data_IF_372728688294
#
_entry.id   IF_372728688294
#
_cell.length_a   1.000
_cell.length_b   1.000
_cell.length_c   1.000
_cell.angle_alpha   90.00
_cell.angle_beta   90.00
_cell.angle_gamma   90.00
#
_symmetry.space_group_name_H-M   'P 1'
#
loop_
_entity.id
_entity.type
_entity.pdbx_description
1 polymer ?
#
# COMPACT_ATOMS: atom_id res chain seq x y z
N UNK A 1 14.64 76.81 17.73
CA UNK A 1 15.38 75.88 17.15
C UNK A 1 16.27 74.94 17.90
N UNK A 2 17.22 75.60 18.35
CA UNK A 2 18.07 74.84 19.39
C UNK A 2 17.43 74.37 20.39
N UNK A 3 17.03 75.14 21.24
CA UNK A 3 15.94 75.08 22.13
C UNK A 3 14.98 73.75 22.11
N UNK A 4 14.20 73.56 21.17
CA UNK A 4 13.56 72.88 20.61
C UNK A 4 14.06 71.55 20.36
N UNK A 5 15.33 71.40 19.58
CA UNK A 5 15.85 69.93 19.51
C UNK A 5 16.61 69.39 20.59
N UNK A 6 17.25 70.46 22.06
CA UNK A 6 17.56 69.54 22.91
C UNK A 6 16.16 69.17 23.90
N UNK A 7 15.14 69.94 23.67
CA UNK A 7 14.17 69.67 24.44
C UNK A 7 13.04 68.09 23.80
N UNK A 8 13.44 67.74 21.96
CA UNK A 8 13.15 66.78 21.67
C UNK A 8 13.90 65.59 21.92
N UNK A 9 15.51 65.62 21.94
CA UNK A 9 16.46 64.88 22.35
C UNK A 9 16.29 64.58 23.93
N UNK A 10 15.75 65.38 24.90
CA UNK A 10 15.78 64.54 26.51
C UNK A 10 14.23 63.47 26.54
N UNK A 11 13.33 64.29 25.39
CA UNK A 11 11.85 63.62 25.15
C UNK A 11 12.85 61.75 24.55
N UNK A 12 13.42 61.84 23.95
CA UNK A 12 13.66 60.37 22.83
C UNK A 12 14.16 59.50 23.96
N UNK A 13 15.48 60.33 24.51
CA UNK A 13 16.41 59.85 25.82
C UNK A 13 15.61 58.79 27.14
N UNK A 14 14.85 59.65 27.59
CA UNK A 14 13.58 59.20 28.47
C UNK A 14 12.82 57.98 27.90
N UNK A 15 12.36 57.83 26.40
CA UNK A 15 11.76 56.93 25.77
C UNK A 15 12.63 55.84 25.68
N UNK A 16 13.86 55.83 25.49
CA UNK A 16 15.03 55.08 25.09
C UNK A 16 15.69 54.16 26.36
N UNK A 17 15.82 54.73 27.08
CA UNK A 17 15.70 54.34 29.03
C UNK A 17 15.23 53.74 29.98
N UNK A 18 13.38 53.85 29.16
CA UNK A 18 12.53 53.15 29.67
C UNK A 18 12.13 51.48 29.34
N UNK A 19 13.85 50.93 28.78
CA UNK A 19 13.39 49.60 28.57
C UNK A 19 13.94 48.70 29.50
N UNK A 20 12.99 48.88 30.66
CA UNK A 20 13.57 47.83 32.05
C UNK A 20 12.02 47.70 32.68
N UNK A 21 12.23 46.45 32.11
CA UNK A 21 11.10 45.56 33.21
C UNK A 21 9.57 45.62 32.86
N UNK A 22 8.99 45.60 31.49
CA UNK A 22 7.36 45.34 31.32
C UNK A 22 7.18 43.67 31.18
N UNK A 23 6.33 43.17 31.81
CA UNK A 23 6.06 41.58 31.97
C UNK A 23 5.67 41.32 30.42
N UNK A 24 6.05 40.51 30.04
CA UNK A 24 5.80 39.95 28.92
C UNK A 24 3.96 39.41 28.60
N UNK A 25 3.34 39.54 27.78
CA UNK A 25 2.18 38.98 27.60
C UNK A 25 2.39 37.24 27.90
N UNK A 26 1.54 36.21 29.17
CA UNK A 26 1.34 35.30 29.06
C UNK A 26 0.93 34.89 27.75
N UNK A 27 1.80 34.09 26.77
CA UNK A 27 1.70 33.25 26.13
C UNK A 27 1.33 31.89 27.04
N UNK A 28 0.07 31.35 26.36
CA UNK A 28 -0.50 29.56 27.38
C UNK A 28 0.51 28.89 27.56
N UNK A 29 1.20 29.12 28.48
CA UNK A 29 2.58 27.98 29.33
C UNK A 29 1.71 26.59 29.33
N UNK A 30 1.72 25.98 28.30
CA UNK A 30 1.51 24.82 27.72
C UNK A 30 2.21 23.93 28.96
N UNK A 31 1.61 24.00 29.98
CA UNK A 31 2.08 23.13 31.42
C UNK A 31 1.63 21.86 30.45
N UNK A 32 2.54 21.44 29.59
CA UNK A 32 2.35 19.75 29.37
C UNK A 32 3.51 19.25 30.10
N UNK A 33 2.78 18.82 31.30
CA UNK A 33 3.16 17.51 32.10
C UNK A 33 3.70 16.64 30.94
N UNK A 34 4.84 15.85 30.82
CA UNK A 34 5.10 15.36 29.79
C UNK A 34 3.84 13.91 30.43
N UNK A 35 3.09 13.62 29.85
CA UNK A 35 2.03 12.45 29.69
C UNK A 35 3.04 11.30 29.61
N UNK A 36 3.13 10.49 30.04
CA UNK A 36 4.00 9.32 29.97
C UNK A 36 3.74 8.66 29.19
N UNK A 37 4.82 8.05 28.26
CA UNK A 37 4.19 7.52 27.08
C UNK A 37 3.65 6.42 27.01
N UNK A 38 3.30 5.76 28.28
CA UNK A 38 2.35 4.43 29.04
C UNK A 38 1.16 5.16 28.47
N UNK A 39 0.36 6.22 28.93
CA UNK A 39 -0.76 7.18 28.21
C UNK A 39 -1.15 7.06 27.03
N UNK A 40 0.14 8.15 26.06
CA UNK A 40 -0.22 7.55 24.81
C UNK A 40 -0.13 6.58 24.29
N UNK A 41 0.69 5.28 24.66
CA UNK A 41 0.58 4.32 24.24
C UNK A 41 -1.02 3.57 24.49
N UNK A 42 -2.00 3.45 23.73
CA UNK A 42 -3.43 2.58 24.56
C UNK A 42 -2.80 1.36 24.31
N UNK A 43 -2.96 0.97 26.41
CA UNK A 43 -2.36 -0.56 26.31
C UNK A 43 -3.72 -1.43 25.64
N UNK A 44 -3.35 -2.18 24.89
CA UNK A 44 -4.50 -3.37 24.38
C UNK A 44 -5.46 -3.69 25.47
N UNK A 45 -7.12 -3.28 25.72
CA UNK A 45 -7.73 -3.61 26.21
C UNK A 45 -7.75 -5.30 26.18
N UNK A 46 -7.95 -5.93 27.46
CA UNK A 46 -8.40 -7.35 27.72
C UNK A 46 -9.40 -7.55 26.32
N UNK A 47 -9.26 -8.50 25.85
CA UNK A 47 -9.95 -8.93 24.36
C UNK A 47 -11.48 -9.15 25.22
N UNK A 48 -12.39 -9.08 25.20
CA UNK A 48 -14.14 -9.23 25.66
C UNK A 48 -14.12 -10.90 24.78
N UNK A 49 -14.11 -11.63 25.96
CA UNK A 49 -14.37 -13.03 26.15
C UNK A 49 -15.62 -13.03 25.49
N UNK A 50 -15.99 -13.54 24.47
CA UNK A 50 -17.24 -13.17 23.95
C UNK A 50 -17.22 -15.11 24.25
N UNK A 51 -17.30 -15.48 25.15
CA UNK A 51 -18.25 -16.87 25.25
C UNK A 51 -16.69 -18.02 24.69
N UNK A 52 -16.84 -19.36 24.39
CA UNK A 52 -15.82 -20.02 24.21
C UNK A 52 -15.77 -20.08 23.08
N UNK A 53 -14.17 -19.64 22.58
CA UNK A 53 -13.25 -19.18 21.35
C UNK A 53 -14.38 -20.02 20.12
N UNK A 54 -14.51 -21.18 20.44
CA UNK A 54 -15.17 -22.84 19.10
C UNK A 54 -16.73 -21.58 18.71
N UNK A 55 -17.53 -21.32 19.69
CA UNK A 55 -18.65 -20.76 19.26
C UNK A 55 -18.68 -19.15 18.58
N UNK A 56 -17.60 -18.53 19.35
CA UNK A 56 -16.93 -16.87 18.46
C UNK A 56 -16.52 -17.30 16.74
N UNK A 57 -16.02 -18.23 16.85
CA UNK A 57 -15.36 -18.44 15.45
C UNK A 57 -16.60 -19.38 14.91
N UNK A 58 -17.06 -20.04 15.10
CA UNK A 58 -18.34 -20.61 14.54
C UNK A 58 -19.55 -19.47 13.67
N UNK A 59 -19.59 -18.54 14.85
CA UNK A 59 -20.63 -17.40 14.44
C UNK A 59 -19.80 -16.26 13.51
N UNK A 60 -18.69 -16.44 13.48
CA UNK A 60 -17.90 -15.55 12.72
C UNK A 60 -17.79 -16.16 11.23
N UNK A 61 -17.70 -17.22 11.11
CA UNK A 61 -17.78 -18.31 10.06
C UNK A 61 -19.31 -18.52 9.62
N UNK A 62 -20.47 -18.27 10.37
CA UNK A 62 -21.94 -18.43 10.10
C UNK A 62 -21.95 -17.14 9.05
N UNK A 63 -21.81 -15.82 10.05
CA UNK A 63 -22.11 -14.57 9.55
C UNK A 63 -20.95 -14.32 7.98
N UNK A 64 -19.97 -14.60 7.85
CA UNK A 64 -19.39 -14.60 6.58
C UNK A 64 -20.04 -15.76 5.54
N UNK A 65 -20.66 -16.81 5.89
CA UNK A 65 -21.50 -17.53 5.05
C UNK A 65 -22.47 -16.71 4.34
N UNK A 66 -23.51 -15.90 5.49
CA UNK A 66 -24.80 -15.15 5.08
C UNK A 66 -24.44 -14.28 4.39
N UNK A 67 -23.46 -13.36 4.59
CA UNK A 67 -22.99 -12.38 3.25
C UNK A 67 -22.70 -12.57 2.39
N UNK A 68 -22.04 -14.08 1.97
CA UNK A 68 -21.66 -14.44 0.91
C UNK A 68 -22.62 -15.20 -0.15
N UNK A 69 -23.88 -15.61 0.46
CA UNK A 69 -24.90 -16.28 0.19
C UNK A 69 -26.04 -15.27 -0.34
N UNK A 70 -25.86 -13.33 0.11
CA UNK A 70 -26.82 -12.72 0.41
C UNK A 70 -26.40 -11.76 -1.20
N UNK A 71 -24.67 -11.90 -0.56
CA UNK A 71 -24.14 -10.79 -2.25
C UNK A 71 -22.58 -11.60 -2.42
N UNK A 72 -22.44 -12.30 -3.53
CA UNK A 72 -20.98 -13.20 -3.71
C UNK A 72 -19.56 -12.10 -4.16
N UNK A 73 -20.71 -11.17 -4.37
CA UNK A 73 -19.79 -9.72 -4.28
C UNK A 73 -18.91 -9.13 -3.27
N UNK A 74 -19.53 -9.02 -2.45
CA UNK A 74 -19.33 -8.29 -1.15
C UNK A 74 -17.12 -9.42 -0.87
N UNK A 75 -16.92 -8.06 -0.64
CA UNK A 75 -15.32 -8.64 -0.47
C UNK A 75 -15.26 -9.00 1.42
N UNK A 76 -16.25 -8.31 1.93
CA UNK A 76 -16.56 -8.33 3.24
C UNK A 76 -16.93 -9.93 4.21
N UNK A 77 -17.59 -10.35 3.29
CA UNK A 77 -17.70 -12.05 3.89
C UNK A 77 -16.53 -12.92 3.69
N UNK A 78 -15.87 -12.33 3.01
CA UNK A 78 -14.57 -13.05 2.41
C UNK A 78 -13.69 -12.86 3.15
N UNK A 79 -13.85 -11.38 3.91
CA UNK A 79 -12.34 -10.83 4.67
C UNK A 79 -12.98 -11.64 6.39
N UNK A 80 -14.34 -11.65 6.94
CA UNK A 80 -14.69 -12.07 7.90
C UNK A 80 -14.45 -13.70 7.97
N UNK A 81 -14.37 -14.50 6.90
CA UNK A 81 -14.34 -15.96 7.16
C UNK A 81 -12.51 -15.82 7.48
N UNK A 82 -11.64 -15.12 6.64
CA UNK A 82 -10.23 -15.26 6.85
C UNK A 82 -10.15 -14.75 8.79
N UNK A 83 -10.33 -13.71 8.93
CA UNK A 83 -10.37 -13.68 10.37
C UNK A 83 -10.77 -14.66 11.07
N UNK A 84 -12.14 -14.92 10.79
CA UNK A 84 -12.53 -16.67 11.85
C UNK A 84 -11.27 -17.78 11.81
N UNK A 85 -11.13 -17.84 10.10
CA UNK A 85 -9.73 -18.99 10.13
C UNK A 85 -8.42 -18.69 10.81
N UNK A 86 -8.05 -17.49 11.41
CA UNK A 86 -7.13 -17.23 11.48
C UNK A 86 -6.47 -16.51 12.81
N UNK A 87 -7.31 -15.69 13.00
CA UNK A 87 -7.43 -14.67 14.04
C UNK A 87 -7.08 -15.06 15.75
N UNK A 88 -7.41 -16.07 15.62
CA UNK A 88 -7.04 -16.81 17.10
C UNK A 88 -6.05 -17.55 17.06
N UNK A 89 -5.22 -18.07 16.01
CA UNK A 89 -4.04 -18.40 15.77
C UNK A 89 -3.09 -17.81 15.98
N UNK A 90 -2.29 -17.42 17.45
CA UNK A 90 -1.40 -16.98 17.88
C UNK A 90 0.52 -17.79 17.01
N UNK A 91 0.52 -19.37 17.35
CA UNK A 91 1.74 -19.57 17.04
C UNK A 91 1.59 -20.84 15.89
N UNK A 92 3.22 -21.23 15.23
CA UNK A 92 2.41 -21.90 14.19
C UNK A 92 2.67 -23.53 15.14
N UNK A 93 2.16 -24.31 14.31
CA UNK A 93 1.64 -25.69 14.89
C UNK A 93 3.32 -26.12 14.83
N UNK A 94 3.49 -27.31 16.28
CA UNK A 94 4.54 -27.55 16.46
C UNK A 94 4.89 -28.84 15.05
N UNK A 95 6.45 -29.11 14.66
CA UNK A 95 6.67 -29.47 13.78
C UNK A 95 8.14 -30.72 14.26
N UNK A 96 8.32 -31.31 13.55
CA UNK A 96 8.78 -32.72 13.94
C UNK A 96 10.13 -32.51 12.71
N UNK A 97 11.21 -33.36 13.22
CA UNK A 97 12.66 -33.36 12.88
C UNK A 97 12.21 -33.47 10.98
N UNK A 98 12.66 -31.91 10.52
CA UNK A 98 12.51 -31.38 9.02
C UNK A 98 11.19 -30.83 8.48
N UNK A 99 10.40 -29.65 9.39
CA UNK A 99 9.74 -29.28 9.36
C UNK A 99 8.38 -29.62 9.42
N UNK A 100 7.90 -30.82 9.26
CA UNK A 100 6.66 -31.53 9.28
C UNK A 100 6.11 -31.65 10.13
N UNK A 101 4.29 -31.13 10.18
CA UNK A 101 3.21 -31.14 10.84
C UNK A 101 3.11 -32.39 10.86
N UNK A 102 2.04 -32.75 12.08
CA UNK A 102 1.24 -33.46 12.36
C UNK A 102 -0.41 -33.08 11.34
N UNK A 103 -0.30 -32.07 10.46
CA UNK A 103 -1.70 -31.43 10.25
C UNK A 103 -1.86 -32.51 8.88
N UNK A 104 -2.82 -32.57 8.56
CA UNK A 104 -3.22 -33.57 7.30
C UNK A 104 -3.52 -32.34 6.77
N UNK A 105 -3.22 -32.38 4.88
CA UNK A 105 -3.50 -31.27 3.52
C UNK A 105 -4.49 -32.01 2.88
N UNK A 106 -4.89 -31.01 2.31
CA UNK A 106 -6.28 -31.50 1.58
C UNK A 106 -5.65 -32.09 0.32
N UNK A 107 -6.18 -33.51 0.18
CA UNK A 107 -6.12 -34.45 -0.28
C UNK A 107 -5.59 -34.09 -1.97
N UNK A 108 -4.58 -34.55 -2.48
CA UNK A 108 -4.26 -34.04 -3.57
C UNK A 108 -4.90 -34.34 -4.86
N UNK A 109 -6.23 -35.48 -4.93
CA UNK A 109 -6.78 -35.24 -6.23
C UNK A 109 -7.81 -34.34 -6.00
N UNK A 110 -8.17 -34.12 -4.62
CA UNK A 110 -9.29 -32.51 -4.33
C UNK A 110 -8.48 -31.39 -4.83
N UNK A 111 -7.38 -31.38 -4.31
CA UNK A 111 -6.37 -30.08 -4.65
C UNK A 111 -5.90 -29.76 -6.31
N UNK A 112 -5.88 -31.23 -6.94
CA UNK A 112 -5.48 -31.31 -8.41
C UNK A 112 -6.77 -30.86 -9.00
N UNK A 113 -8.02 -31.36 -8.80
CA UNK A 113 -9.22 -31.10 -9.06
C UNK A 113 -9.53 -29.35 -9.68
N UNK A 114 -9.53 -28.61 -8.29
CA UNK A 114 -9.62 -27.42 -8.52
C UNK A 114 -8.77 -26.19 -9.29
N UNK A 115 -6.90 -27.09 -9.07
CA UNK A 115 -6.32 -26.46 -10.16
C UNK A 115 -6.72 -26.50 -11.55
N UNK A 116 -7.43 -27.92 -11.82
CA UNK A 116 -7.69 -27.72 -13.38
C UNK A 116 -8.92 -27.41 -13.49
N UNK A 117 -9.66 -27.29 -12.38
CA UNK A 117 -10.94 -26.44 -12.66
C UNK A 117 -11.06 -24.87 -12.98
N UNK A 118 -9.85 -24.17 -12.02
CA UNK A 118 -9.22 -23.12 -12.11
C UNK A 118 -8.40 -22.59 -13.00
N UNK A 119 -7.64 -23.14 -14.24
CA UNK A 119 -7.25 -23.12 -15.18
C UNK A 119 -7.80 -23.34 -16.45
N UNK A 120 -9.17 -24.17 -16.20
CA UNK A 120 -10.21 -24.69 -17.36
C UNK A 120 -10.89 -22.67 -18.05
N UNK A 121 -11.83 -23.24 -18.97
CA UNK A 121 -11.97 -21.65 -19.34
C UNK A 121 -13.39 -21.48 -18.48
N UNK A 122 -14.28 -22.34 -18.42
CA UNK A 122 -15.90 -22.21 -17.58
C UNK A 122 -15.11 -21.71 -15.86
N UNK A 123 -15.22 -20.73 -15.67
CA UNK A 123 -15.29 -20.94 -14.08
C UNK A 123 -16.65 -20.73 -13.33
N UNK A 124 -17.05 -20.95 -12.56
CA UNK A 124 -18.50 -20.89 -11.98
C UNK A 124 -18.41 -19.92 -10.15
N UNK A 125 -19.24 -19.53 -9.85
CA UNK A 125 -19.09 -18.85 -8.50
C UNK A 125 -19.28 -20.24 -7.37
N UNK A 126 -19.58 -21.60 -7.91
CA UNK A 126 -20.00 -22.49 -6.99
C UNK A 126 -18.55 -23.12 -7.03
N UNK A 127 -17.98 -23.02 -7.46
CA UNK A 127 -16.13 -23.54 -7.86
C UNK A 127 -15.30 -22.69 -6.37
N UNK A 128 -15.74 -21.71 -6.72
CA UNK A 128 -15.13 -20.52 -5.90
C UNK A 128 -15.88 -21.23 -3.99
N UNK A 129 -17.01 -21.36 -4.10
CA UNK A 129 -17.66 -21.51 -2.60
C UNK A 129 -16.79 -22.98 -2.35
N UNK A 130 -16.25 -23.97 -3.43
CA UNK A 130 -15.75 -25.20 -2.79
C UNK A 130 -14.41 -25.13 -2.43
N UNK A 131 -13.57 -24.09 -3.06
CA UNK A 131 -12.57 -24.28 -2.19
C UNK A 131 -12.38 -23.30 -1.69
N UNK A 132 -13.02 -22.37 -0.98
CA UNK A 132 -13.72 -21.69 0.33
C UNK A 132 -14.04 -22.46 1.31
N UNK A 133 -14.99 -23.19 0.89
CA UNK A 133 -15.30 -24.84 1.90
C UNK A 133 -13.83 -25.69 2.77
N UNK A 134 -12.82 -25.84 1.25
CA UNK A 134 -11.71 -26.18 1.78
C UNK A 134 -10.62 -25.67 2.28
N UNK A 135 -10.76 -24.88 2.24
CA UNK A 135 -9.77 -23.85 2.89
C UNK A 135 -10.15 -23.18 4.22
N UNK A 136 -11.17 -23.82 4.40
CA UNK A 136 -11.89 -23.47 5.86
C UNK A 136 -11.90 -24.70 6.62
N UNK A 137 -11.71 -26.19 5.76
CA UNK A 137 -11.57 -27.26 6.42
C UNK A 137 -9.54 -27.89 7.30
N UNK A 138 -9.17 -26.67 6.25
CA UNK A 138 -7.52 -26.69 6.43
C UNK A 138 -7.18 -25.46 6.04
N UNK A 139 -7.18 -24.59 7.60
CA UNK A 139 -6.85 -23.41 7.59
C UNK A 139 -4.87 -23.26 6.92
N UNK A 140 -4.31 -24.26 7.28
CA UNK A 140 -2.95 -23.70 6.93
C UNK A 140 -2.89 -23.87 5.30
N UNK A 141 -3.70 -24.44 4.69
CA UNK A 141 -3.47 -24.54 2.79
C UNK A 141 -3.24 -23.11 2.53
N UNK A 142 -2.62 -22.42 2.13
CA UNK A 142 -2.52 -21.24 1.80
C UNK A 142 -2.77 -21.51 0.15
N UNK A 143 -2.40 -22.20 -0.57
CA UNK A 143 -3.04 -22.67 -2.03
C UNK A 143 -4.18 -22.70 -2.12
N UNK A 144 -4.76 -23.06 -1.61
CA UNK A 144 -6.30 -22.58 -1.18
C UNK A 144 -6.76 -21.37 -1.65
N UNK A 145 -5.92 -20.57 -0.74
CA UNK A 145 -7.06 -19.12 -0.64
C UNK A 145 -6.10 -18.35 -1.90
N UNK A 146 -4.85 -18.90 -2.61
CA UNK A 146 -4.17 -18.47 -3.58
C UNK A 146 -5.39 -19.07 -5.18
N UNK A 147 -5.63 -20.13 -4.94
CA UNK A 147 -7.15 -20.56 -6.04
C UNK A 147 -8.28 -19.74 -5.87
N UNK A 148 -8.56 -19.43 -4.53
CA UNK A 148 -10.18 -18.77 -4.21
C UNK A 148 -9.86 -17.41 -4.81
N UNK A 149 -8.17 -16.75 -4.92
CA UNK A 149 -8.16 -15.12 -5.30
C UNK A 149 -8.14 -15.30 -6.87
N UNK A 150 -7.29 -16.25 -7.59
CA UNK A 150 -7.76 -16.60 -9.08
C UNK A 150 -8.73 -16.82 -9.60
N UNK A 151 -9.46 -17.30 -8.89
CA UNK A 151 -10.96 -17.47 -9.67
C UNK A 151 -12.21 -16.35 -9.33
N UNK A 152 -11.56 -15.65 -8.05
CA UNK A 152 -12.41 -14.36 -7.63
C UNK A 152 -12.32 -13.62 -8.66
N UNK A 153 -10.79 -13.27 -9.48
CA UNK A 153 -10.27 -12.45 -10.17
C UNK A 153 -11.02 -12.62 -12.11
N UNK A 154 -11.24 -13.86 -11.71
CA UNK A 154 -11.14 -14.76 -13.60
C UNK A 154 -13.06 -14.18 -13.20
N UNK A 155 -13.41 -14.31 -12.33
CA UNK A 155 -15.37 -13.99 -11.54
C UNK A 155 -14.95 -12.29 -12.15
N UNK A 156 -13.94 -11.50 -12.72
CA UNK A 156 -14.10 -10.32 -12.21
C UNK A 156 -14.33 -9.81 -11.06
N UNK A 157 -14.36 -10.50 -9.78
CA UNK A 157 -14.51 -10.06 -8.53
C UNK A 157 -13.45 -9.58 -7.74
N UNK A 158 -12.95 -8.64 -8.51
CA UNK A 158 -11.18 -7.94 -8.32
C UNK A 158 -11.07 -7.68 -6.73
N UNK A 159 -12.18 -6.69 -5.81
CA UNK A 159 -12.39 -6.62 -4.60
C UNK A 159 -12.15 -7.91 -3.92
N UNK A 160 -13.10 -8.70 -4.22
CA UNK A 160 -12.68 -10.19 -3.71
C UNK A 160 -11.57 -10.57 -2.84
N UNK A 161 -10.67 -10.95 -4.50
CA UNK A 161 -9.38 -11.14 -4.62
C UNK A 161 -8.54 -10.96 -4.00
N UNK A 162 -8.63 -8.99 -4.12
CA UNK A 162 -7.45 -8.82 -3.41
C UNK A 162 -7.65 -8.42 -1.64
N UNK A 163 -9.13 -8.49 -1.39
CA UNK A 163 -9.39 -8.99 -0.20
C UNK A 163 -9.04 -10.31 0.32
N UNK A 164 -9.10 -11.32 0.02
CA UNK A 164 -8.46 -12.84 -0.11
C UNK A 164 -6.83 -12.71 0.20
N UNK A 165 -6.35 -12.01 -0.93
CA UNK A 165 -5.05 -11.99 -1.15
C UNK A 165 -4.51 -11.48 0.68
N UNK A 166 -5.06 -10.22 0.53
CA UNK A 166 -4.58 -9.12 1.60
C UNK A 166 -4.58 -9.87 2.92
N UNK A 167 -6.03 -10.44 3.49
CA UNK A 167 -6.18 -10.41 4.59
C UNK A 167 -5.22 -12.44 4.75
N UNK A 168 -4.65 -13.33 3.69
CA UNK A 168 -3.70 -13.77 3.01
C UNK A 168 -2.22 -13.51 3.70
N UNK A 169 -2.03 -12.44 3.08
CA UNK A 169 -0.39 -11.96 3.63
C UNK A 169 -0.23 -11.37 5.02
N UNK A 170 -1.15 -11.02 5.63
CA UNK A 170 -1.28 -10.46 6.93
C UNK A 170 -1.21 -11.85 7.98
N UNK A 171 -1.84 -12.81 7.33
CA UNK A 171 -1.47 -14.25 8.68
C UNK A 171 -0.37 -14.45 8.39
N UNK A 172 0.01 -14.80 6.85
CA UNK A 172 1.48 -15.33 7.03
C UNK A 172 2.98 -14.32 7.28
N UNK A 173 2.47 -13.03 7.41
CA UNK A 173 3.68 -11.92 7.84
C UNK A 173 3.55 -11.77 9.20
N UNK A 174 2.26 -12.35 10.30
CA UNK A 174 2.24 -12.42 11.50
C UNK A 174 2.98 -13.52 12.21
N UNK A 175 3.01 -14.64 11.26
CA UNK A 175 3.90 -15.99 11.80
C UNK A 175 4.59 -16.41 10.31
N UNK A 176 5.63 -15.67 10.52
CA UNK A 176 6.77 -15.71 9.37
C UNK A 176 6.97 -17.31 9.51
N UNK A 177 7.27 -18.38 10.31
CA UNK A 177 7.30 -19.62 11.21
C UNK A 177 6.96 -20.45 10.29
N UNK A 178 5.32 -19.95 9.55
CA UNK A 178 4.94 -21.18 8.85
C UNK A 178 5.45 -20.94 7.22
N UNK A 179 6.46 -20.16 7.01
CA UNK A 179 7.22 -20.52 5.72
C UNK A 179 7.69 -21.76 5.61
N UNK A 180 8.70 -22.20 6.08
CA UNK A 180 9.43 -23.34 6.27
C UNK A 180 8.59 -24.59 7.05
N UNK A 181 7.36 -24.50 6.99
CA UNK A 181 6.28 -25.68 7.73
C UNK A 181 5.76 -26.69 6.53
N UNK A 182 5.44 -27.81 6.42
CA UNK A 182 5.19 -28.99 5.76
C UNK A 182 3.78 -29.45 6.52
N UNK A 183 2.92 -29.81 5.87
CA UNK A 183 1.89 -31.06 6.15
C UNK A 183 2.70 -31.84 6.30
N UNK A 184 1.63 -33.23 6.87
CA UNK A 184 2.32 -34.51 7.37
C UNK A 184 2.84 -35.64 5.93
N UNK A 185 2.03 -35.03 4.40
CA UNK A 185 2.63 -35.71 3.37
C UNK A 185 4.22 -35.23 2.59
N UNK A 186 4.24 -33.88 3.28
CA UNK A 186 5.44 -33.59 2.91
C UNK A 186 5.45 -31.87 1.81
N UNK A 187 4.06 -31.63 1.35
CA UNK A 187 3.44 -30.64 1.23
C UNK A 187 3.91 -29.24 1.55
N UNK A 188 4.27 -28.41 1.68
CA UNK A 188 5.02 -27.04 2.06
C UNK A 188 3.64 -26.44 2.15
N UNK A 189 3.07 -25.82 3.28
CA UNK A 189 1.97 -24.83 3.99
C UNK A 189 1.92 -23.76 2.67
N UNK A 190 3.46 -23.29 2.29
CA UNK A 190 3.15 -22.05 1.48
C UNK A 190 4.33 -22.62 0.70
N UNK A 191 3.93 -22.60 -1.04
CA UNK A 191 4.74 -23.00 -1.73
C UNK A 191 5.20 -21.40 -2.36
N UNK A 192 6.20 -21.76 -3.40
CA UNK A 192 6.92 -20.48 -3.64
C UNK A 192 6.11 -19.80 -4.45
N UNK A 193 4.89 -20.21 -5.83
CA UNK A 193 3.80 -19.53 -6.29
C UNK A 193 2.69 -19.02 -5.66
N UNK A 194 2.64 -19.15 -4.09
CA UNK A 194 1.69 -18.97 -3.43
C UNK A 194 2.69 -17.76 -2.39
N UNK A 195 3.85 -18.15 -2.26
CA UNK A 195 4.63 -16.93 -1.60
C UNK A 195 4.91 -15.85 -2.68
N UNK A 196 4.92 -16.15 -3.74
CA UNK A 196 5.47 -14.95 -4.98
C UNK A 196 3.86 -14.08 -5.26
N UNK A 197 3.18 -15.06 -5.12
CA UNK A 197 1.99 -13.83 -5.07
C UNK A 197 1.24 -13.07 -4.32
N UNK A 198 1.55 -13.72 -2.80
CA UNK A 198 1.40 -12.76 -1.11
C UNK A 198 2.33 -11.79 -1.26
N UNK A 199 3.73 -11.67 -2.25
CA UNK A 199 4.73 -10.67 -2.48
C UNK A 199 3.97 -9.79 -3.57
N UNK A 200 3.42 -10.21 -4.68
CA UNK A 200 3.36 -9.54 -5.75
C UNK A 200 1.96 -8.77 -5.97
N UNK A 201 1.76 -8.14 -4.67
CA UNK A 201 1.03 -7.30 -3.88
C UNK A 201 1.15 -5.85 -4.11
N UNK A 202 1.84 -5.50 -5.66
CA UNK A 202 1.78 -4.43 -6.90
C UNK A 202 0.89 -4.69 -7.59
N UNK A 203 0.07 -5.11 -7.76
CA UNK A 203 -1.36 -5.35 -8.43
C UNK A 203 -1.12 -5.05 -9.47
N UNK A 204 -1.71 -5.41 -11.16
CA UNK A 204 -1.89 -4.88 -12.19
C UNK A 204 -3.07 -3.74 -12.10
N UNK A 205 -2.67 -2.70 -11.42
CA UNK A 205 -2.99 -1.47 -12.14
C UNK A 205 -2.71 -0.86 -12.96
N UNK A 206 -2.78 0.00 -14.01
CA UNK A 206 -1.92 0.34 -15.15
C UNK A 206 -0.79 1.24 -14.70
N UNK A 207 -1.02 1.85 -12.93
CA UNK A 207 -0.09 2.44 -12.52
C UNK A 207 0.89 1.34 -11.61
N UNK A 208 0.83 0.13 -12.22
CA UNK A 208 1.76 -0.51 -11.23
C UNK A 208 2.74 -1.53 -12.73
N UNK A 209 2.10 -1.39 -14.10
CA UNK A 209 2.96 -2.07 -14.86
C UNK A 209 3.48 -0.38 -15.09
N UNK A 210 3.11 0.84 -14.60
CA UNK A 210 4.77 1.87 -15.20
C UNK A 210 5.25 2.25 -14.08
N UNK A 211 4.54 2.01 -12.66
CA UNK A 211 5.71 1.69 -11.96
C UNK A 211 6.72 0.72 -11.36
N UNK A 212 6.44 -0.77 -12.04
CA UNK A 212 7.04 -1.66 -12.37
C UNK A 212 8.24 -1.49 -13.47
N UNK A 213 7.73 -0.44 -14.98
CA UNK A 213 8.68 -0.08 -15.43
C UNK A 213 9.98 0.53 -15.19
N UNK A 214 9.41 1.98 -14.52
CA UNK A 214 10.30 3.02 -13.49
C UNK A 214 11.00 2.06 -12.74
N UNK A 215 10.77 0.81 -11.97
CA UNK A 215 11.25 0.22 -11.07
C UNK A 215 12.78 -0.65 -11.89
N UNK A 216 12.38 -1.46 -13.00
CA UNK A 216 13.15 -1.79 -13.79
C UNK A 216 14.03 -1.08 -14.72
N UNK A 217 13.34 -0.30 -15.02
CA UNK A 217 14.71 0.83 -15.39
C UNK A 217 15.39 1.51 -14.55
N UNK A 218 15.47 1.90 -12.81
CA UNK A 218 16.09 1.90 -11.88
C UNK A 218 17.74 1.30 -11.67
N UNK A 219 17.24 -0.10 -11.68
CA UNK A 219 17.61 -1.13 -11.79
C UNK A 219 18.94 -1.64 -13.02
N UNK A 220 17.81 -1.69 -14.05
CA UNK A 220 19.14 -1.05 -15.33
C UNK A 220 20.07 -0.01 -15.76
N UNK A 221 19.51 1.25 -15.22
CA UNK A 221 20.56 2.24 -14.71
C UNK A 221 21.45 2.37 -13.90
N UNK A 222 21.12 1.58 -12.90
CA UNK A 222 21.79 1.58 -11.47
C UNK A 222 23.02 0.82 -12.20
N UNK A 223 22.48 -0.64 -12.89
CA UNK A 223 23.80 -1.71 -13.00
C UNK A 223 24.58 -0.98 -14.04
N UNK A 224 24.01 -0.37 -14.91
CA UNK A 224 25.08 0.57 -16.31
C UNK A 224 26.36 1.56 -15.60
N UNK A 225 25.48 2.50 -14.30
CA UNK A 225 26.12 3.38 -13.84
C UNK A 225 27.21 2.57 -12.83
N UNK A 226 27.28 1.15 -12.16
CA UNK A 226 28.33 0.81 -12.03
C UNK A 226 29.32 0.17 -12.75
N UNK A 227 28.82 -0.54 -13.65
CA UNK A 227 29.48 -1.04 -15.00
C UNK A 227 30.60 -0.06 -15.63
N UNK A 228 29.73 1.15 -15.76
CA UNK A 228 30.52 2.40 -17.26
C UNK A 228 30.54 3.77 -16.89
N UNK A 229 30.07 3.73 -15.57
CA UNK A 229 30.33 5.25 -14.90
C UNK A 229 29.01 6.15 -14.99
N UNK A 230 28.97 7.49 -15.48
CA UNK A 230 27.78 8.62 -15.21
C UNK A 230 27.75 8.79 -16.66
N UNK A 231 28.32 9.05 -17.99
CA UNK A 231 28.60 8.94 -18.90
C UNK A 231 27.36 7.95 -19.69
N UNK A 232 27.66 6.74 -19.52
CA UNK A 232 26.31 6.11 -20.29
C UNK A 232 24.59 6.24 -19.78
N UNK A 233 25.07 6.82 -18.48
CA UNK A 233 23.56 6.75 -17.76
C UNK A 233 22.92 7.80 -18.50
N UNK A 234 23.65 9.30 -18.48
CA UNK A 234 23.22 10.23 -19.42
C UNK A 234 22.91 10.18 -20.51
N UNK A 235 23.80 9.61 -21.76
CA UNK A 235 23.50 9.37 -22.93
C UNK A 235 22.40 8.29 -22.71
N UNK A 236 21.78 7.49 -22.09
CA UNK A 236 20.50 6.59 -21.61
C UNK A 236 19.71 7.72 -21.79
N UNK A 237 19.91 8.76 -20.58
CA UNK A 237 18.76 9.61 -20.29
C UNK A 237 18.13 10.03 -21.51
N UNK A 238 19.27 11.00 -21.78
CA UNK A 238 19.41 12.17 -22.56
C UNK A 238 18.41 11.20 -24.21
N UNK A 239 18.73 9.97 -24.43
CA UNK A 239 17.70 9.32 -25.31
C UNK A 239 16.29 9.41 -25.49
N UNK A 240 15.96 8.81 -23.89
CA UNK A 240 14.75 8.78 -23.31
C UNK A 240 14.14 10.03 -23.28
N UNK A 241 14.59 10.98 -23.05
CA UNK A 241 14.12 12.51 -22.91
C UNK A 241 13.77 12.83 -24.36
N UNK A 242 14.49 12.68 -25.44
CA UNK A 242 13.78 12.83 -26.46
C UNK A 242 12.50 12.17 -27.34
N UNK A 243 12.45 10.61 -26.50
CA UNK A 243 11.29 9.65 -27.13
C UNK A 243 10.18 10.12 -26.47
N UNK A 244 10.53 10.42 -25.09
CA UNK A 244 9.13 10.09 -24.31
C UNK A 244 8.32 11.26 -24.37
N UNK A 245 7.48 10.88 -24.84
CA UNK A 245 5.84 11.95 -25.20
C UNK A 245 5.27 12.77 -24.04
N UNK A 246 5.04 12.21 -23.00
CA UNK A 246 3.97 12.55 -21.44
C UNK A 246 4.97 13.16 -20.61
N UNK A 247 4.60 14.09 -19.88
CA UNK A 247 5.44 14.85 -18.93
C UNK A 247 5.78 13.78 -17.66
N UNK A 248 4.89 12.86 -17.40
CA UNK A 248 4.99 12.17 -16.19
C UNK A 248 5.81 11.33 -16.45
N UNK A 249 6.50 10.59 -17.51
CA UNK A 249 7.32 9.64 -17.86
C UNK A 249 8.73 10.16 -17.96
N UNK A 250 8.74 12.20 -18.62
CA UNK A 250 9.66 12.56 -18.00
C UNK A 250 10.30 13.07 -16.65
N UNK A 251 8.87 13.58 -16.06
CA UNK A 251 9.20 13.62 -14.79
C UNK A 251 9.87 12.48 -13.95
N UNK A 252 9.38 10.81 -13.61
CA UNK A 252 10.02 10.06 -13.08
C UNK A 252 11.32 9.80 -14.06
N UNK A 253 11.70 9.54 -15.01
CA UNK A 253 12.98 9.52 -15.75
C UNK A 253 14.26 10.59 -14.93
N UNK A 254 13.52 11.73 -14.63
CA UNK A 254 14.69 12.54 -14.14
C UNK A 254 14.71 12.67 -13.09
N UNK A 255 13.56 12.04 -12.17
CA UNK A 255 13.98 11.85 -10.72
C UNK A 255 14.76 10.62 -10.31
N UNK A 256 14.27 9.47 -10.75
CA UNK A 256 15.69 8.45 -11.30
C UNK A 256 16.82 9.13 -11.14
N UNK A 257 17.13 9.74 -12.31
CA UNK A 257 18.48 10.20 -12.66
C UNK A 257 18.90 11.29 -11.75
N UNK A 258 18.34 11.65 -10.86
CA UNK A 258 18.51 12.81 -9.74
C UNK A 258 18.69 11.98 -8.93
N UNK A 259 18.21 10.96 -8.00
CA UNK A 259 18.91 9.70 -7.12
C UNK A 259 19.72 9.00 -7.32
N UNK A 260 19.93 8.71 -9.05
CA UNK A 260 21.46 8.28 -9.18
C UNK A 260 22.34 8.83 -9.47
N UNK A 261 22.62 10.19 -9.63
CA UNK A 261 23.69 11.58 -8.98
C UNK A 261 23.91 11.79 -7.89
N UNK A 262 22.91 11.66 -7.03
CA UNK A 262 23.21 12.43 -6.06
C UNK A 262 23.76 11.08 -5.16
N UNK A 263 23.65 9.32 -5.56
CA UNK A 263 24.23 8.36 -4.95
C UNK A 263 25.78 8.47 -5.03
N UNK A 264 26.28 8.86 -6.46
CA UNK A 264 27.58 9.16 -6.71
C UNK A 264 28.06 10.53 -6.33
N UNK A 265 27.31 11.13 -5.41
CA UNK A 265 28.24 12.45 -5.19
C UNK A 265 27.63 13.85 -5.73
N UNK A 266 26.93 13.71 -7.09
CA UNK A 266 26.59 14.93 -7.85
C UNK A 266 24.94 15.31 -6.89
N UNK A 267 24.82 15.89 -5.70
CA UNK A 267 24.15 16.46 -4.81
C UNK A 267 23.74 17.27 -5.12
N UNK A 268 24.46 18.67 -6.08
CA UNK A 268 24.20 19.79 -6.22
C UNK A 268 22.82 19.92 -7.54
N UNK A 269 23.66 19.36 -8.93
CA UNK A 269 23.09 18.50 -9.55
C UNK A 269 21.27 17.86 -9.71
N UNK A 270 21.48 17.16 -8.94
CA UNK A 270 20.27 16.05 -8.51
C UNK A 270 19.08 17.17 -7.51
N UNK A 271 19.57 17.75 -6.95
CA UNK A 271 18.82 19.37 -6.00
C UNK A 271 18.18 19.98 -7.53
N UNK A 272 18.72 20.58 -8.24
CA UNK A 272 18.26 21.88 -8.98
C UNK A 272 17.33 20.48 -10.29
N UNK A 273 17.65 19.64 -10.58
CA UNK A 273 16.91 18.18 -11.51
C UNK A 273 15.76 18.24 -10.59
N UNK A 274 15.03 17.95 -9.34
CA UNK A 274 14.32 17.61 -8.28
C UNK A 274 13.52 18.89 -8.16
N UNK A 275 14.14 20.34 -8.55
CA UNK A 275 13.41 21.63 -8.20
C UNK A 275 12.87 21.84 -9.86
N UNK A 276 13.55 21.44 -11.02
CA UNK A 276 12.85 21.46 -12.05
C UNK A 276 11.87 20.86 -12.15
N UNK A 277 11.94 19.30 -11.95
CA UNK A 277 10.20 18.61 -11.85
C UNK A 277 9.74 18.99 -11.05
N UNK A 278 9.77 19.68 -9.63
CA UNK A 278 8.73 20.03 -9.06
C UNK A 278 8.00 21.12 -9.24
N UNK A 279 8.68 22.18 -10.28
CA UNK A 279 8.07 23.26 -11.06
C UNK A 279 7.41 22.52 -12.01
N UNK A 280 7.47 21.73 -13.08
CA UNK A 280 7.05 21.15 -13.89
C UNK A 280 5.12 21.04 -13.66
N UNK A 281 6.03 19.98 -12.55
CA UNK A 281 4.35 19.15 -11.93
C UNK A 281 3.48 20.40 -11.11
N UNK A 282 4.04 21.21 -10.89
CA UNK A 282 3.00 22.54 -10.05
C UNK A 282 2.17 23.30 -11.63
N UNK A 283 2.70 22.94 -12.58
CA UNK A 283 2.65 24.27 -13.54
C UNK A 283 1.40 23.24 -14.81
N UNK A 284 2.02 21.77 -14.51
CA UNK A 284 0.95 20.93 -15.49
C UNK A 284 -0.72 20.52 -15.08
N UNK A 285 -1.55 20.85 -15.87
CA UNK A 285 -2.66 20.44 -15.67
C UNK A 285 -3.02 18.84 -15.50
N UNK A 286 -4.09 18.45 -14.89
CA UNK A 286 -4.10 16.79 -14.85
C UNK A 286 -4.34 16.38 -16.29
N UNK A 287 -4.80 17.08 -16.85
CA UNK A 287 -5.29 16.99 -18.65
C UNK A 287 -4.13 16.78 -19.30
N UNK A 288 -2.70 17.29 -19.08
CA UNK A 288 -1.74 17.29 -19.62
C UNK A 288 -0.95 16.22 -18.89
N UNK A 289 -1.01 15.94 -17.75
CA UNK A 289 -0.48 14.64 -17.03
C UNK A 289 -0.78 13.42 -17.41
N UNK A 290 -2.17 13.51 -17.65
CA UNK A 290 -2.53 12.02 -17.85
C UNK A 290 -3.52 12.11 -19.29
N UNK A 291 -3.55 12.50 -20.46
CA UNK A 291 -4.61 12.48 -21.40
C UNK A 291 -5.25 11.51 -21.52
N UNK A 292 -4.78 10.32 -21.87
CA UNK A 292 -5.84 9.06 -21.77
C UNK A 292 -6.56 9.07 -20.76
N UNK A 293 -6.48 9.20 -19.36
CA UNK A 293 -6.99 8.94 -18.37
C UNK A 293 -8.25 9.82 -18.21
N UNK A 294 -7.75 11.19 -18.74
CA UNK A 294 -8.99 12.49 -18.79
C UNK A 294 -9.79 11.94 -19.44
N UNK A 295 -9.33 11.66 -21.11
CA UNK A 295 -10.18 11.30 -22.14
C UNK A 295 -11.44 10.59 -21.33
N UNK A 296 -10.79 9.22 -20.83
CA UNK A 296 -11.46 8.07 -20.33
C UNK A 296 -12.53 8.77 -19.17
N UNK A 297 -12.40 9.44 -18.56
CA UNK A 297 -13.14 10.64 -17.58
C UNK A 297 -14.17 11.00 -18.47
N UNK A 298 -13.81 12.07 -19.15
CA UNK A 298 -14.45 13.26 -20.21
C UNK A 298 -16.10 12.12 -21.09
N UNK A 299 -15.41 10.94 -21.26
CA UNK A 299 -16.23 9.87 -21.58
C UNK A 299 -17.43 9.35 -21.17
N UNK A 300 -17.05 9.11 -19.67
CA UNK A 300 -17.85 8.46 -18.12
C UNK A 300 -18.22 9.51 -17.55
N UNK A 301 -18.10 10.53 -17.27
CA UNK A 301 -18.55 11.71 -16.60
C UNK A 301 -19.64 12.51 -17.38
N UNK A 302 -20.81 12.33 -16.75
CA UNK A 302 -21.83 13.03 -17.26
C UNK A 302 -21.58 14.48 -17.88
N UNK A 303 -22.29 15.15 -18.48
CA UNK A 303 -21.70 16.35 -18.81
C UNK A 303 -22.22 17.44 -17.65
N UNK A 304 -23.27 17.32 -16.87
CA UNK A 304 -23.74 18.10 -15.58
C UNK A 304 -22.61 17.84 -14.38
N UNK A 305 -21.88 17.32 -14.06
CA UNK A 305 -21.00 17.03 -13.45
C UNK A 305 -19.71 18.03 -13.23
N UNK A 306 -19.45 18.11 -15.01
CA UNK A 306 -18.02 19.03 -15.14
C UNK A 306 -18.87 20.29 -15.09
N UNK A 307 -20.00 20.94 -14.89
CA UNK A 307 -20.52 22.65 -15.15
C UNK A 307 -20.38 22.53 -13.73
N UNK A 308 -20.54 21.80 -13.19
CA UNK A 308 -20.71 22.42 -11.63
C UNK A 308 -19.06 22.30 -11.12
N UNK A 309 -18.02 22.06 -11.26
CA UNK A 309 -16.73 22.35 -10.72
C UNK A 309 -15.95 23.62 -11.56
N UNK A 310 -16.57 24.20 -12.99
CA UNK A 310 -16.06 25.42 -13.55
C UNK A 310 -16.84 26.91 -13.02
N UNK A 311 -17.43 26.57 -12.31
CA UNK A 311 -18.15 27.67 -11.83
C UNK A 311 -17.51 27.91 -9.96
N UNK A 312 -17.18 26.87 -9.29
CA UNK A 312 -16.39 27.29 -7.99
C UNK A 312 -15.24 27.71 -8.19
N UNK A 313 -14.34 27.08 -8.98
CA UNK A 313 -13.29 27.89 -9.90
C UNK A 313 -13.05 29.49 -10.12
N UNK A 314 -14.09 29.78 -10.21
CA UNK A 314 -14.12 31.28 -10.98
C UNK A 314 -15.04 31.86 -10.45
N UNK A 315 -15.29 32.06 -9.18
CA UNK A 315 -15.77 33.14 -8.50
C UNK A 315 -14.81 33.94 -7.48
N UNK A 316 -14.67 35.49 -7.83
CA UNK A 316 -13.18 36.48 -7.30
C UNK A 316 -12.68 36.31 -5.81
#
# INVERSE_FOLDING_TARGET
ALVELERSLSKYADLANGVGEVAAPKAPESNIKPVPLADVIAAPMPRVLIGNERETRRAVLNMAELINQQDPYDPVGYQLRRFGLWGHIQAAPPANQGNRTELMAVPQDIAGDYEDAVAGTAIDAALLQRIEKSVTACPYWVRGSFLAATAASRLAMGEVAEAIRAATARFVQRLPALQPLCFSDGRAFIDDQSLAWLKGAQGPSEQGACSQEFATLREELSSQLEAGGVEPVLLRLQGMQADLRGPRERCHTTVIAADLLAARGVSWLAQDLCASVARTMQQTTASAWEPDVFQRLQQHASPQALADQNKDWNSP
#
